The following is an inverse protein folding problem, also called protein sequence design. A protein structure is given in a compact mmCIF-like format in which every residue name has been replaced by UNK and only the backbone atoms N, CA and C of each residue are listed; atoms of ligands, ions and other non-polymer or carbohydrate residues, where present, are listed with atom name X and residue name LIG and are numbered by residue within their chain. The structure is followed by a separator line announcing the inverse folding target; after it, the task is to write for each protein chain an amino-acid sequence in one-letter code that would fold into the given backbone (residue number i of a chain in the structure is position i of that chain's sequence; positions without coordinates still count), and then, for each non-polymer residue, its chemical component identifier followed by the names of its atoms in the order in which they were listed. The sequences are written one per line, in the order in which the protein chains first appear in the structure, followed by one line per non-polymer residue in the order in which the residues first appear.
data_IF_852299561678
#
_entry.id   IF_852299561678
#
_cell.length_a   1.000
_cell.length_b   1.000
_cell.length_c   1.000
_cell.angle_alpha   90.00
_cell.angle_beta   90.00
_cell.angle_gamma   90.00
#
_symmetry.space_group_name_H-M   'P 1'
#
loop_
_entity.id
_entity.type
_entity.pdbx_description
1 polymer ?
#
# COMPACT_ATOMS: atom_id res chain seq x y z
N UNK A 1 -17.44 22.92 13.39
CA UNK A 1 -18.58 23.12 12.60
C UNK A 1 -19.59 21.85 12.32
N UNK A 2 -20.93 21.87 12.28
CA UNK A 2 -21.79 21.20 12.64
C UNK A 2 -22.00 20.77 10.86
N UNK A 3 -22.42 19.51 10.74
CA UNK A 3 -22.94 18.99 9.08
C UNK A 3 -24.23 19.03 8.94
N UNK A 4 -24.89 20.57 9.46
CA UNK A 4 -25.97 20.67 9.12
C UNK A 4 -25.76 22.67 8.40
N UNK A 5 -24.67 22.82 9.11
CA UNK A 5 -23.98 24.02 8.57
C UNK A 5 -24.59 24.38 6.93
N UNK A 6 -25.30 25.77 6.67
CA UNK A 6 -24.80 26.40 5.63
C UNK A 6 -23.38 26.32 4.68
N UNK A 7 -22.42 26.52 5.62
CA UNK A 7 -21.07 26.52 5.31
C UNK A 7 -20.80 25.33 4.88
N UNK A 8 -21.07 24.18 5.42
CA UNK A 8 -21.06 22.31 5.14
C UNK A 8 -21.57 22.31 4.01
N UNK A 9 -22.72 22.73 3.84
CA UNK A 9 -24.01 22.17 2.67
C UNK A 9 -22.90 23.09 1.13
N UNK A 10 -22.63 24.16 1.34
CA UNK A 10 -21.67 25.23 0.32
C UNK A 10 -20.86 24.41 0.06
N UNK A 11 -19.97 23.96 0.83
CA UNK A 11 -18.59 23.11 0.64
C UNK A 11 -18.96 21.72 -0.29
N UNK A 12 -20.06 21.05 0.30
CA UNK A 12 -20.27 19.95 -0.58
C UNK A 12 -20.75 20.28 -2.20
N UNK A 13 -21.82 21.13 -1.86
CA UNK A 13 -21.83 21.61 -3.36
C UNK A 13 -20.71 21.77 -4.35
N UNK A 14 -19.74 22.92 -3.73
CA UNK A 14 -18.53 22.80 -4.48
C UNK A 14 -17.89 21.61 -4.77
N UNK A 15 -17.94 20.85 -3.85
CA UNK A 15 -17.14 19.09 -4.00
C UNK A 15 -17.84 18.48 -5.41
N UNK A 16 -19.28 18.54 -5.16
CA UNK A 16 -19.59 17.90 -6.50
C UNK A 16 -20.02 18.60 -7.97
N UNK A 17 -19.67 19.93 -7.70
CA UNK A 17 -19.33 20.38 -8.93
C UNK A 17 -18.07 20.61 -9.32
N UNK A 18 -17.05 20.50 -8.43
CA UNK A 18 -15.93 20.61 -8.74
C UNK A 18 -14.69 19.39 -9.29
N UNK A 19 -14.79 19.28 -10.48
CA UNK A 19 -13.89 17.55 -11.32
C UNK A 19 -12.66 17.79 -10.99
N UNK A 20 -12.04 18.83 -10.51
CA UNK A 20 -10.48 19.45 -9.82
C UNK A 20 -9.99 18.48 -8.74
N UNK A 21 -10.94 18.54 -8.10
CA UNK A 21 -10.56 17.80 -6.52
C UNK A 21 -10.75 15.90 -6.59
N UNK A 22 -11.45 15.59 -7.06
CA UNK A 22 -11.20 13.80 -7.45
C UNK A 22 -9.69 13.03 -7.46
N UNK A 23 -8.93 13.55 -7.52
CA UNK A 23 -7.24 12.88 -7.12
C UNK A 23 -6.41 13.15 -6.49
N UNK A 24 -6.15 13.15 -5.43
CA UNK A 24 -5.40 13.38 -4.40
C UNK A 24 -4.76 12.25 -4.13
N UNK A 25 -3.12 12.61 -3.48
CA UNK A 25 -2.40 11.12 -2.67
C UNK A 25 -2.06 11.70 -1.45
N UNK A 26 -1.63 11.02 -0.50
CA UNK A 26 -1.12 10.46 1.10
C UNK A 26 -0.21 12.09 0.78
N UNK A 27 -0.36 12.59 2.08
CA UNK A 27 0.52 13.93 2.21
C UNK A 27 2.31 13.21 1.83
N UNK A 28 2.98 12.37 2.34
CA UNK A 28 4.64 11.59 2.41
C UNK A 28 4.46 10.99 1.07
N UNK A 29 3.39 10.79 0.13
CA UNK A 29 3.54 10.08 -1.37
C UNK A 29 4.70 9.65 -1.60
N UNK A 30 5.54 8.84 -2.09
CA UNK A 30 6.90 8.09 -2.19
C UNK A 30 6.89 9.16 -3.97
N UNK A 31 8.44 9.39 -3.85
CA UNK A 31 8.65 10.10 -5.28
C UNK A 31 9.31 9.46 -5.95
N UNK A 32 10.32 8.41 -5.27
CA UNK A 32 11.50 7.37 -5.55
C UNK A 32 11.40 6.51 -5.26
N UNK A 33 12.20 5.21 -6.11
CA UNK A 33 12.55 4.11 -5.74
C UNK A 33 13.86 4.27 -4.51
N UNK A 34 14.35 5.12 -4.70
CA UNK A 34 15.36 5.72 -3.28
C UNK A 34 15.20 5.94 -2.18
N UNK A 35 13.98 6.35 -1.27
CA UNK A 35 13.19 6.50 -0.47
C UNK A 35 12.68 5.13 0.64
N UNK A 36 12.82 4.02 -0.42
CA UNK A 36 12.27 2.35 0.14
C UNK A 36 13.46 1.67 0.30
N UNK A 37 14.40 1.85 -0.44
CA UNK A 37 15.59 1.56 -0.39
C UNK A 37 16.39 0.86 1.29
N UNK A 38 16.50 2.13 2.18
CA UNK A 38 16.74 1.94 3.65
C UNK A 38 16.09 0.91 4.00
N UNK A 39 15.06 1.33 4.12
CA UNK A 39 14.38 0.07 5.29
C UNK A 39 14.16 -1.17 4.32
N UNK A 40 13.98 -1.55 3.19
CA UNK A 40 14.40 -2.68 2.72
C UNK A 40 15.66 -3.16 2.94
N UNK A 41 17.07 -2.76 2.70
CA UNK A 41 18.12 -3.51 3.01
C UNK A 41 18.72 -3.56 4.66
N UNK A 42 18.00 -2.87 5.51
CA UNK A 42 18.19 -2.77 7.08
C UNK A 42 17.15 -4.05 6.98
N UNK A 43 16.64 -4.82 6.78
CA UNK A 43 15.71 -6.56 7.14
C UNK A 43 16.90 -6.99 6.71
N UNK A 44 17.91 -6.98 6.21
CA UNK A 44 19.14 -8.10 6.02
C UNK A 44 20.54 -8.27 6.37
N UNK A 45 20.47 -9.13 6.64
CA UNK A 45 22.25 -9.06 6.96
C UNK A 45 23.01 -9.96 5.78
N UNK A 46 23.81 -9.28 5.41
CA UNK A 46 24.82 -9.91 4.29
C UNK A 46 26.47 -9.77 4.93
N UNK A 47 26.68 -10.85 4.91
CA UNK A 47 28.38 -10.96 5.23
C UNK A 47 29.48 -11.52 4.28
N UNK A 48 29.80 -10.22 4.62
CA UNK A 48 31.20 -9.84 3.61
C UNK A 48 30.63 -9.65 2.00
N UNK A 49 29.04 -8.94 1.72
CA UNK A 49 28.68 -8.75 0.92
C UNK A 49 28.03 -7.34 1.07
N UNK A 50 27.25 -6.97 -0.17
CA UNK A 50 25.78 -5.74 -0.02
C UNK A 50 24.99 -6.09 -0.25
N UNK A 51 23.67 -5.55 0.03
CA UNK A 51 22.33 -5.38 -0.94
C UNK A 51 22.29 -4.39 -1.89
N UNK A 52 21.24 -4.37 -3.08
CA UNK A 52 21.15 -3.21 -3.55
C UNK A 52 19.49 -3.74 -4.44
N UNK A 53 19.15 -2.78 -4.83
CA UNK A 53 17.86 -2.45 -5.70
C UNK A 53 18.19 -2.54 -7.34
N UNK A 54 17.48 -3.67 -7.48
CA UNK A 54 17.71 -4.19 -9.44
C UNK A 54 16.77 -4.23 -9.60
N UNK A 55 16.28 -3.71 -11.06
CA UNK A 55 15.26 -3.32 -11.70
C UNK A 55 13.76 -3.26 -11.30
N UNK A 56 14.22 -2.11 -10.82
CA UNK A 56 12.77 -1.73 -9.76
C UNK A 56 11.89 -0.69 -10.39
N UNK A 57 10.49 -0.56 -10.32
CA UNK A 57 9.48 -0.02 -10.33
C UNK A 57 8.74 0.77 -9.69
N UNK A 58 8.26 1.56 -9.27
CA UNK A 58 6.86 2.26 -8.85
C UNK A 58 5.67 2.93 -9.39
N UNK A 59 4.75 2.39 -9.20
CA UNK A 59 3.42 2.17 -10.35
C UNK A 59 2.22 2.72 -9.30
N UNK A 60 1.57 3.64 -9.87
CA UNK A 60 0.70 4.65 -9.47
C UNK A 60 -0.58 2.98 -9.35
N UNK A 61 -1.08 3.68 -8.45
CA UNK A 61 -2.38 2.44 -8.13
C UNK A 61 -3.27 3.35 -7.56
N UNK A 62 -4.39 3.33 -7.97
CA UNK A 62 -5.85 4.08 -7.30
C UNK A 62 -6.88 3.24 -6.61
N UNK A 63 -7.20 4.24 -5.70
CA UNK A 63 -8.22 3.73 -4.23
C UNK A 63 -9.22 4.76 -4.62
N UNK A 64 -10.37 4.41 -4.64
CA UNK A 64 -11.49 5.29 -4.13
C UNK A 64 -12.08 5.53 -2.58
N UNK A 65 -11.65 6.57 -2.41
CA UNK A 65 -12.33 6.82 -0.73
C UNK A 65 -13.73 7.52 -1.20
N UNK A 66 -14.32 6.84 -0.29
CA UNK A 66 -16.07 7.68 -0.50
C UNK A 66 -16.54 7.86 0.70
N UNK A 67 -16.68 9.46 0.79
CA UNK A 67 -16.92 9.88 1.97
C UNK A 67 -18.73 10.10 2.13
N UNK A 68 -19.04 9.46 3.11
CA UNK A 68 -20.55 9.40 3.42
C UNK A 68 -21.18 9.71 4.72
N UNK A 69 -22.00 10.31 4.81
CA UNK A 69 -22.92 11.07 6.65
C UNK A 69 -23.58 9.65 6.55
N UNK A 70 -23.17 9.33 8.36
CA UNK A 70 -23.77 8.21 9.44
C UNK A 70 -24.95 8.83 10.24
N UNK A 71 -25.73 8.83 10.24
CA UNK A 71 -26.56 9.26 11.44
C UNK A 71 -26.45 8.37 12.09
N UNK A 72 -26.91 8.68 13.39
CA UNK A 72 -26.32 7.09 14.37
C UNK A 72 -28.38 7.42 14.77
N UNK A 73 -28.44 6.23 14.99
CA UNK A 73 -30.15 6.16 14.87
C UNK A 73 -30.60 6.83 16.51
N UNK A 74 -29.87 5.81 17.44
CA UNK A 74 -30.11 6.48 19.07
C UNK A 74 -29.86 7.86 19.28
N UNK A 75 -28.79 8.74 18.52
CA UNK A 75 -28.59 9.93 19.37
C UNK A 75 -29.04 10.95 17.93
N UNK A 76 -29.18 10.75 16.82
CA UNK A 76 -29.38 11.89 15.89
C UNK A 76 -28.33 12.32 15.22
N UNK A 77 -27.33 11.99 16.18
CA UNK A 77 -25.97 12.55 16.12
C UNK A 77 -25.57 12.24 14.42
N UNK A 78 -25.14 13.13 13.20
CA UNK A 78 -24.35 13.09 12.16
C UNK A 78 -23.00 12.98 12.29
N UNK A 79 -22.22 11.88 12.12
CA UNK A 79 -20.70 11.82 11.82
C UNK A 79 -20.46 11.41 10.09
N UNK A 80 -19.44 12.33 9.88
CA UNK A 80 -18.80 11.63 8.31
C UNK A 80 -17.94 10.35 8.86
N UNK A 81 -17.82 9.23 7.82
CA UNK A 81 -16.92 8.44 7.43
C UNK A 81 -16.60 8.41 6.28
N UNK A 82 -15.40 7.43 6.17
CA UNK A 82 -14.82 7.43 5.07
C UNK A 82 -14.65 5.86 5.01
N UNK A 83 -14.96 5.33 3.76
CA UNK A 83 -14.64 3.29 3.35
C UNK A 83 -13.82 3.74 2.28
N UNK A 84 -13.19 2.81 1.83
CA UNK A 84 -12.20 3.02 0.58
C UNK A 84 -12.30 1.47 0.04
N UNK A 85 -12.04 1.47 -1.19
CA UNK A 85 -12.30 0.75 -2.70
C UNK A 85 -11.43 0.35 -3.42
N UNK A 86 -11.34 -0.77 -3.86
CA UNK A 86 -10.30 -0.89 -5.03
C UNK A 86 -11.10 -0.67 -6.57
N UNK A 87 -10.21 -0.39 -7.39
CA UNK A 87 -11.17 -0.21 -8.68
C UNK A 87 -12.10 -0.97 -9.26
N UNK A 88 -11.54 -2.52 -9.06
CA UNK A 88 -12.62 -3.15 -9.12
C UNK A 88 -13.76 -3.49 -7.99
N UNK A 89 -13.91 -2.64 -7.13
CA UNK A 89 -15.04 -2.66 -5.98
C UNK A 89 -14.94 -3.71 -4.95
N UNK A 90 -13.64 -4.16 -4.80
CA UNK A 90 -13.22 -4.71 -3.61
C UNK A 90 -12.72 -3.80 -2.34
N UNK A 91 -13.55 -3.93 -1.13
CA UNK A 91 -13.58 -3.08 0.14
C UNK A 91 -11.76 -3.37 0.81
N UNK A 92 -11.42 -2.44 0.69
CA UNK A 92 -10.54 -1.60 1.53
C UNK A 92 -10.51 -2.12 2.69
N UNK A 93 -10.26 -2.62 3.79
CA UNK A 93 -10.20 -1.96 5.25
C UNK A 93 -9.49 -0.90 6.19
N UNK A 94 -10.31 -0.39 6.85
CA UNK A 94 -10.20 1.04 7.50
C UNK A 94 -8.35 1.01 7.92
N UNK A 95 -8.17 0.13 8.72
CA UNK A 95 -6.91 0.13 9.17
C UNK A 95 -5.85 -0.18 8.00
N UNK A 96 -5.57 -0.87 7.09
CA UNK A 96 -4.52 -0.42 5.71
C UNK A 96 -4.87 0.59 5.33
N UNK A 97 -6.23 1.09 5.25
CA UNK A 97 -6.42 2.39 4.20
C UNK A 97 -5.65 3.85 5.26
N UNK A 98 -5.47 3.82 6.50
CA UNK A 98 -5.00 4.46 7.12
C UNK A 98 -3.69 4.41 7.33
N UNK A 99 -3.05 3.08 7.52
CA UNK A 99 -1.62 2.79 7.08
C UNK A 99 -1.14 3.31 5.93
N UNK A 100 -1.86 3.21 5.18
CA UNK A 100 -1.42 3.66 3.44
C UNK A 100 -1.31 5.23 4.05
N UNK A 101 -2.21 6.33 4.66
CA UNK A 101 -2.96 7.54 5.15
C UNK A 101 -3.48 7.84 3.80
N UNK A 102 -4.32 7.27 3.46
CA UNK A 102 -5.64 7.14 2.25
C UNK A 102 -6.35 8.36 2.87
N UNK A 103 -6.49 8.59 4.57
CA UNK A 103 -6.98 10.00 5.14
C UNK A 103 -6.21 11.49 5.37
N UNK A 104 -4.85 11.50 5.03
CA UNK A 104 -4.12 12.56 5.12
C UNK A 104 -3.94 12.79 3.83
N UNK A 105 -4.42 13.93 2.86
CA UNK A 105 -4.39 13.95 1.68
C UNK A 105 -4.00 15.40 1.25
N UNK A 106 -2.86 15.47 0.02
CA UNK A 106 -2.98 16.72 -0.93
C UNK A 106 -3.58 16.31 -1.98
N UNK A 107 -3.91 17.83 -2.58
CA UNK A 107 -4.28 17.57 -4.29
C UNK A 107 -3.35 17.22 -5.17
N UNK A 108 -3.46 15.84 -5.50
CA UNK A 108 -3.04 15.34 -6.71
C UNK A 108 -2.99 16.09 -8.19
N UNK A 109 -2.73 16.75 -8.69
CA UNK A 109 -2.85 17.80 -10.00
C UNK A 109 -2.16 16.95 -11.22
N UNK A 110 -1.02 16.65 -10.94
CA UNK A 110 -0.29 15.88 -12.00
C UNK A 110 -1.24 14.55 -12.37
N UNK A 111 -2.37 13.57 -11.65
CA UNK A 111 -2.65 12.75 -12.02
C UNK A 111 -3.63 13.17 -12.65
N UNK A 112 -4.32 13.79 -13.01
CA UNK A 112 -6.06 14.37 -13.60
C UNK A 112 -6.41 13.79 -15.09
N UNK A 113 -4.91 13.48 -15.93
CA UNK A 113 -4.98 13.28 -16.96
C UNK A 113 -4.68 11.71 -17.10
N UNK A 114 -4.62 11.06 -15.81
CA UNK A 114 -4.50 9.00 -15.80
C UNK A 114 -5.48 8.26 -15.82
N UNK A 115 -6.36 8.88 -15.84
CA UNK A 115 -7.82 8.11 -15.59
C UNK A 115 -8.85 8.95 -16.56
N UNK A 116 -9.96 8.52 -17.38
CA UNK A 116 -10.44 9.07 -18.09
C UNK A 116 -11.87 8.86 -17.34
N UNK A 117 -12.76 10.25 -17.28
CA UNK A 117 -14.23 10.73 -16.41
C UNK A 117 -14.75 9.48 -16.16
N UNK A 118 -15.20 8.56 -17.23
CA UNK A 118 -16.15 7.66 -17.38
C UNK A 118 -15.64 6.62 -16.41
N UNK A 119 -14.16 6.38 -16.04
CA UNK A 119 -14.00 5.18 -15.70
C UNK A 119 -13.67 5.57 -14.31
N UNK A 120 -13.66 6.55 -13.64
CA UNK A 120 -14.10 6.92 -12.56
C UNK A 120 -15.68 7.18 -11.74
N UNK A 121 -16.28 7.61 -12.68
CA UNK A 121 -17.43 7.45 -12.76
C UNK A 121 -18.46 6.14 -12.35
N UNK A 122 -17.52 4.73 -13.36
CA UNK A 122 -17.88 3.66 -12.92
C UNK A 122 -17.43 3.28 -11.77
N UNK A 123 -16.05 3.57 -11.31
CA UNK A 123 -15.99 2.80 -9.94
C UNK A 123 -17.21 3.75 -8.23
N UNK A 124 -17.25 4.92 -8.86
CA UNK A 124 -18.04 5.20 -7.77
C UNK A 124 -19.58 4.98 -8.19
N UNK A 125 -19.96 4.44 -9.05
CA UNK A 125 -21.08 3.38 -9.31
C UNK A 125 -21.10 2.50 -8.80
N UNK A 126 -20.10 1.61 -9.11
CA UNK A 126 -19.68 0.31 -8.38
C UNK A 126 -19.32 0.33 -6.85
N UNK A 127 -18.64 1.43 -5.99
CA UNK A 127 -18.76 1.33 -4.65
C UNK A 127 -20.23 2.09 -4.02
N UNK A 128 -20.73 2.37 -5.09
CA UNK A 128 -22.22 3.05 -4.00
C UNK A 128 -23.55 1.45 -3.79
N UNK A 129 -23.05 0.95 -4.94
CA UNK A 129 -23.88 -0.10 -5.24
C UNK A 129 -22.88 -1.17 -4.15
N UNK A 130 -21.70 -1.28 -3.31
CA UNK A 130 -21.19 -2.27 -3.35
C UNK A 130 -21.25 -1.71 -1.07
N UNK A 131 -21.35 -0.22 -1.01
CA UNK A 131 -22.12 0.64 0.23
C UNK A 131 -23.96 0.32 0.20
N UNK A 132 -24.59 -0.09 -0.55
CA UNK A 132 -26.03 0.07 -0.20
C UNK A 132 -26.34 -1.05 0.98
N UNK A 133 -27.19 -0.59 1.87
CA UNK A 133 -27.49 -0.97 2.93
C UNK A 133 -28.33 -2.45 2.85
N UNK A 134 -27.51 -3.33 3.53
CA UNK A 134 -27.55 -4.60 3.95
C UNK A 134 -26.02 -5.80 2.72
N UNK A 135 -25.24 -4.95 2.16
CA UNK A 135 -24.27 -5.86 1.69
C UNK A 135 -23.58 -6.13 2.70
N UNK A 136 -23.29 -6.04 3.89
CA UNK A 136 -22.06 -5.61 4.80
C UNK A 136 -21.97 -5.31 6.40
N UNK A 137 -22.00 -6.12 6.98
CA UNK A 137 -22.73 -5.74 8.57
C UNK A 137 -23.64 -5.73 9.19
N UNK A 138 -24.18 -6.73 9.98
CA UNK A 138 -25.16 -6.44 10.90
C UNK A 138 -24.70 -5.63 12.72
N UNK A 139 -24.31 -4.83 12.23
CA UNK A 139 -23.93 -3.80 13.39
C UNK A 139 -24.16 -2.22 13.20
N UNK A 140 -24.73 -1.95 12.16
CA UNK A 140 -25.68 -0.35 12.26
C UNK A 140 -27.23 -0.91 12.07
N UNK A 141 -27.72 -0.58 13.02
CA UNK A 141 -29.52 -0.65 13.65
C UNK A 141 -29.51 1.32 13.32
N UNK A 142 -30.21 1.24 11.67
CA UNK A 142 -31.43 2.49 11.80
C UNK A 142 -30.92 4.08 11.11
N UNK A 143 -29.95 3.50 10.07
CA UNK A 143 -30.03 4.89 9.29
C UNK A 143 -29.73 4.42 7.72
N UNK A 144 -29.87 4.71 6.56
CA UNK A 144 -29.08 4.24 5.18
C UNK A 144 -27.94 5.58 5.22
N UNK A 145 -26.48 5.19 5.12
CA UNK A 145 -25.30 5.69 4.88
C UNK A 145 -25.91 7.27 3.37
N UNK A 146 -25.86 8.34 3.55
CA UNK A 146 -25.76 9.48 2.85
C UNK A 146 -24.27 9.54 1.99
N UNK A 147 -24.34 9.41 0.68
CA UNK A 147 -23.16 9.36 -0.78
C UNK A 147 -22.81 10.88 -0.18
N UNK A 148 -22.11 11.64 -0.26
CA UNK A 148 -21.31 12.74 -0.13
C UNK A 148 -20.64 13.19 -1.21
N UNK A 149 -19.54 12.19 -1.21
CA UNK A 149 -17.85 12.82 -2.12
C UNK A 149 -17.51 11.50 -2.36
N UNK A 150 -16.53 11.40 -3.69
CA UNK A 150 -15.63 10.30 -3.94
C UNK A 150 -14.17 11.24 -4.24
N UNK A 151 -13.47 10.53 -3.96
CA UNK A 151 -11.62 10.81 -3.90
C UNK A 151 -10.83 10.08 -4.87
N UNK A 152 -10.05 9.87 -5.73
CA UNK A 152 -9.57 9.16 -6.24
C UNK A 152 -7.95 9.21 -5.35
N UNK A 153 -7.64 8.42 -4.51
CA UNK A 153 -6.58 8.16 -3.91
C UNK A 153 -5.40 7.77 -4.56
N UNK A 154 -4.38 8.22 -4.94
CA UNK A 154 -3.05 7.38 -5.63
C UNK A 154 -2.41 7.27 -4.87
N UNK A 155 -1.83 5.88 -4.87
CA UNK A 155 -0.42 5.38 -3.82
C UNK A 155 0.42 4.50 -4.52
N UNK A 156 1.68 4.71 -4.27
CA UNK A 156 2.79 3.92 -4.95
C UNK A 156 2.71 2.76 -4.75
N UNK A 157 2.58 1.75 -5.28
CA UNK A 157 3.27 0.07 -5.46
C UNK A 157 4.28 0.30 -5.93
N UNK A 158 5.61 -0.45 -5.33
CA UNK A 158 6.94 -1.12 -5.30
C UNK A 158 6.73 -2.44 -5.85
N UNK A 159 7.16 -2.66 -7.28
CA UNK A 159 7.22 -3.90 -7.40
C UNK A 159 9.36 -4.19 -8.49
N UNK A 160 9.94 -5.23 -7.95
CA UNK A 160 11.55 -5.50 -8.44
C UNK A 160 12.15 -6.26 -7.77
N UNK A 161 13.23 -6.24 -7.95
CA UNK A 161 14.43 -7.18 -6.83
C UNK A 161 15.65 -6.38 -5.97
N UNK A 162 15.44 -6.96 -5.24
CA UNK A 162 16.89 -7.07 -4.19
C UNK A 162 17.92 -7.84 -5.09
N UNK A 163 19.45 -7.16 -5.24
CA UNK A 163 20.51 -8.21 -5.69
C UNK A 163 21.53 -8.51 -4.31
N UNK A 164 21.52 -9.43 -3.94
CA UNK A 164 22.59 -9.63 -2.70
C UNK A 164 24.10 -10.11 -3.71
N UNK A 165 25.10 -9.45 -2.97
CA UNK A 165 26.44 -9.50 -3.97
C UNK A 165 27.43 -9.46 -2.82
N UNK A 166 27.87 -11.24 -3.02
CA UNK A 166 29.16 -11.44 -2.05
C UNK A 166 30.87 -12.08 -2.78
N UNK A 167 31.43 -11.52 -2.78
CA UNK A 167 33.01 -11.48 -3.83
C UNK A 167 32.11 -11.19 -5.41
N UNK A 168 32.05 -11.94 -6.34
CA UNK A 168 31.79 -11.99 -7.76
C UNK A 168 30.49 -12.26 -7.69
N UNK A 169 29.97 -13.35 -6.73
CA UNK A 169 28.09 -13.77 -6.91
C UNK A 169 27.26 -12.97 -6.25
N UNK A 170 26.23 -13.30 -7.46
CA UNK A 170 25.18 -12.84 -7.29
C UNK A 170 23.79 -13.46 -7.09
N UNK A 171 22.93 -13.06 -6.20
CA UNK A 171 21.60 -13.63 -6.07
C UNK A 171 20.09 -12.71 -6.25
N UNK A 172 19.18 -13.13 -6.97
CA UNK A 172 18.00 -11.85 -6.97
C UNK A 172 16.70 -12.46 -6.18
N UNK A 173 16.08 -11.60 -5.43
CA UNK A 173 14.99 -12.01 -4.52
C UNK A 173 13.88 -10.95 -5.13
N UNK A 174 12.61 -10.89 -5.63
CA UNK A 174 11.81 -10.35 -5.86
C UNK A 174 11.18 -9.98 -4.49
N UNK A 175 10.76 -8.86 -4.73
CA UNK A 175 9.76 -7.87 -3.70
C UNK A 175 8.63 -7.11 -4.10
N UNK A 176 7.73 -7.08 -3.38
CA UNK A 176 6.10 -6.52 -4.12
C UNK A 176 5.83 -5.59 -2.72
N UNK A 177 5.56 -4.40 -2.82
CA UNK A 177 4.37 -3.88 -1.97
C UNK A 177 4.77 -2.62 -1.59
N UNK A 178 3.32 -1.89 -1.24
CA UNK A 178 2.78 -0.79 -0.97
C UNK A 178 4.34 0.22 -0.52
N UNK A 179 4.88 1.50 -1.41
CA UNK A 179 5.83 1.78 -1.12
C UNK A 179 5.98 2.77 0.38
N UNK A 180 4.96 3.25 0.43
CA UNK A 180 4.85 3.87 2.18
C UNK A 180 5.03 2.89 2.91
N UNK A 181 4.63 1.48 2.83
CA UNK A 181 4.42 0.68 3.96
C UNK A 181 5.96 0.56 3.63
N UNK A 182 6.57 -0.25 2.68
CA UNK A 182 8.09 -0.49 2.71
C UNK A 182 9.12 0.95 2.95
N UNK A 183 8.97 2.31 2.77
CA UNK A 183 9.58 2.84 3.06
C UNK A 183 9.82 3.54 4.64
N UNK A 184 8.78 2.95 5.43
CA UNK A 184 8.44 3.03 7.23
C UNK A 184 8.77 2.01 7.76
N UNK A 185 9.14 0.81 7.21
CA UNK A 185 9.71 -0.58 7.75
C UNK A 185 8.38 -0.98 8.10
N UNK A 186 7.18 -0.96 7.87
CA UNK A 186 5.68 -1.36 8.54
C UNK A 186 5.30 -2.96 7.76
N UNK A 187 5.81 -2.79 6.42
CA UNK A 187 5.60 -4.14 5.37
C UNK A 187 7.20 -4.32 5.10
N UNK A 188 7.91 -5.76 6.34
CA UNK A 188 9.11 -6.40 5.76
C UNK A 188 9.22 -6.83 4.02
N UNK A 189 9.85 -6.75 3.78
CA UNK A 189 10.23 -7.76 2.58
C UNK A 189 10.69 -9.20 3.19
N UNK A 190 10.42 -9.85 1.61
CA UNK A 190 10.03 -11.48 1.61
C UNK A 190 11.61 -11.97 2.47
N UNK A 191 11.75 -13.01 3.07
CA UNK A 191 13.31 -13.54 3.44
C UNK A 191 13.51 -14.34 2.33
N UNK A 192 14.97 -14.52 2.38
CA UNK A 192 15.31 -15.08 1.04
C UNK A 192 15.14 -17.22 1.45
N UNK A 193 14.91 -17.19 0.41
CA UNK A 193 14.73 -19.20 0.81
C UNK A 193 15.91 -20.21 0.05
N UNK A 194 16.51 -20.40 0.65
CA UNK A 194 17.56 -21.40 0.30
C UNK A 194 17.20 -22.41 -0.75
N UNK A 195 17.12 -22.53 -1.57
CA UNK A 195 16.83 -23.56 -3.41
C UNK A 195 17.33 -25.11 -2.64
N UNK A 196 17.97 -25.20 -1.89
CA UNK A 196 18.23 -27.05 -1.58
C UNK A 196 17.46 -27.35 0.01
N UNK A 197 17.58 -26.58 0.57
CA UNK A 197 16.47 -27.00 1.92
C UNK A 197 15.18 -26.30 2.14
N UNK A 198 15.20 -25.34 1.53
CA UNK A 198 13.77 -24.21 1.47
C UNK A 198 13.89 -23.84 2.84
N UNK A 199 14.60 -23.40 3.86
CA UNK A 199 15.09 -22.95 5.15
C UNK A 199 14.92 -21.37 4.46
N UNK A 200 14.37 -20.34 5.03
CA UNK A 200 14.10 -18.88 5.04
C UNK A 200 14.60 -18.36 6.06
N UNK A 201 15.64 -17.27 5.43
CA UNK A 201 16.05 -16.19 6.84
C UNK A 201 16.25 -14.66 6.19
N UNK A 202 16.65 -13.87 6.82
CA UNK A 202 17.06 -12.32 6.10
C UNK A 202 18.46 -12.97 6.34
N UNK A 203 19.57 -13.74 6.76
CA UNK A 203 20.72 -13.65 6.95
C UNK A 203 21.56 -14.27 5.78
N UNK A 204 21.95 -13.53 5.15
CA UNK A 204 22.75 -14.33 3.95
C UNK A 204 23.99 -14.55 3.57
N UNK A 205 24.99 -15.49 3.75
CA UNK A 205 26.23 -15.46 3.43
C UNK A 205 26.62 -16.64 2.00
N UNK A 206 27.62 -16.61 1.57
CA UNK A 206 28.23 -17.41 0.71
C UNK A 206 29.13 -18.92 1.41
N UNK A 207 28.55 -20.02 0.44
CA UNK A 207 29.74 -21.04 1.11
C UNK A 207 31.17 -20.73 0.71
N UNK A 208 32.15 -21.70 0.84
CA UNK A 208 33.16 -21.68 0.35
C UNK A 208 33.29 -22.03 -1.75
N UNK A 209 32.65 -22.40 -2.06
CA UNK A 209 32.49 -22.59 -3.07
C UNK A 209 31.68 -21.32 -4.28
N UNK A 210 31.30 -20.36 -2.88
CA UNK A 210 30.91 -18.94 -3.83
C UNK A 210 29.32 -18.98 -3.64
N UNK A 211 28.06 -20.22 -3.69
CA UNK A 211 27.11 -20.06 -3.55
C UNK A 211 26.37 -19.29 -2.50
N UNK A 212 25.76 -18.03 -2.58
CA UNK A 212 24.73 -17.43 -2.10
C UNK A 212 23.98 -18.07 -1.52
N UNK A 213 23.50 -18.44 0.08
CA UNK A 213 22.56 -18.91 0.62
C UNK A 213 22.24 -18.07 1.86
N UNK A 214 21.45 -18.87 2.71
CA UNK A 214 21.08 -18.00 4.00
C UNK A 214 21.56 -19.30 4.78
N UNK A 215 22.49 -18.49 5.58
CA UNK A 215 23.61 -18.66 6.92
C UNK A 215 23.33 -20.07 7.51
N UNK A 216 21.73 -20.33 8.01
CA UNK A 216 21.21 -20.96 8.69
C UNK A 216 21.71 -21.99 8.27
N UNK A 217 21.48 -22.61 6.59
CA UNK A 217 21.98 -23.23 6.10
C UNK A 217 23.29 -24.28 5.53
N UNK A 218 24.59 -23.45 5.92
CA UNK A 218 25.41 -23.45 5.94
C UNK A 218 26.09 -24.43 7.18
N UNK A 219 26.55 -25.40 6.33
CA UNK A 219 26.95 -26.43 7.27
C UNK A 219 29.22 -26.43 6.75
N UNK A 220 29.60 -26.84 7.88
CA UNK A 220 30.94 -27.42 7.73
C UNK A 220 30.87 -28.76 7.45
N UNK A 221 31.65 -29.11 6.44
CA UNK A 221 32.36 -30.63 6.33
C UNK A 221 33.00 -30.85 7.00
N UNK A 222 32.82 -32.35 7.79
CA UNK A 222 33.64 -32.53 9.07
C UNK A 222 34.97 -33.08 8.40
N UNK A 223 35.41 -33.54 7.12
CA UNK A 223 36.25 -33.72 6.34
C UNK A 223 37.47 -32.79 6.20
N UNK A 224 36.82 -32.04 5.43
CA UNK A 224 37.39 -30.61 4.73
C UNK A 224 37.65 -29.49 5.34
N UNK A 225 36.63 -29.23 6.63
CA UNK A 225 36.36 -27.86 7.25
C UNK A 225 35.83 -26.87 6.38
N UNK A 226 35.23 -27.21 5.20
CA UNK A 226 34.90 -26.37 4.33
C UNK A 226 33.42 -25.95 4.29
N UNK A 227 32.77 -24.65 3.97
CA UNK A 227 31.29 -24.56 4.33
C UNK A 227 31.18 -24.81 3.04
N UNK A 228 29.83 -25.73 3.12
CA UNK A 228 28.72 -26.10 2.13
C UNK A 228 27.49 -25.96 2.13
#
# INVERSE_FOLDING_TARGET
MTLDSRMFQWVLKQLGESDNQRHSVPNDYPQSIHEIGPKLFEAYKVDSGSVQLAGCALEDRPLLRVTVRSTEASSGESRLRHRFFTPDGGRVSNELAETLGADELVPAIQFRRSLADADVQQWISVARTANAPGVESAESSGAADEFLAATVVWLKYADGKLRFTIGEQNVELPFAGWARLLARGLQEPPPYVCPLSGLRSHHLQATDDGRITVAEAIAACEVSGRRV
#
